data_IF_024468689681
#
_entry.id   IF_024468689681
#
_cell.length_a   1.000
_cell.length_b   1.000
_cell.length_c   1.000
_cell.angle_alpha   90.00
_cell.angle_beta   90.00
_cell.angle_gamma   90.00
#
_symmetry.space_group_name_H-M   'P 1'
#
loop_
_entity.id
_entity.type
_entity.pdbx_description
1 polymer ?
#
# COMPACT_ATOMS: atom_id res chain seq x y z
N UNK A 1 -26.06 -5.89 -52.33
CA UNK A 1 -25.38 -5.20 -51.34
C UNK A 1 -23.94 -4.51 -51.53
N UNK A 2 -23.71 -3.14 -50.58
CA UNK A 2 -22.84 -2.56 -50.97
C UNK A 2 -21.39 -3.29 -51.12
N UNK A 3 -20.61 -3.19 -51.76
CA UNK A 3 -19.14 -3.81 -51.54
C UNK A 3 -18.40 -3.47 -50.21
N UNK A 4 -18.09 -4.38 -49.05
CA UNK A 4 -17.41 -3.27 -48.33
C UNK A 4 -15.88 -2.88 -48.76
N UNK A 5 -15.54 -1.74 -48.48
CA UNK A 5 -14.70 -0.71 -49.01
C UNK A 5 -13.78 -1.48 -47.77
N UNK A 6 -12.55 -1.93 -48.84
CA UNK A 6 -11.49 -2.42 -48.01
C UNK A 6 -11.16 -1.33 -47.15
N UNK A 7 -10.38 -1.77 -45.59
CA UNK A 7 -10.07 -0.54 -45.01
C UNK A 7 -8.67 0.32 -45.36
N UNK A 8 -7.74 -0.54 -46.33
CA UNK A 8 -7.44 0.46 -46.87
C UNK A 8 -7.34 1.33 -48.27
N UNK A 9 -8.47 1.71 -48.18
CA UNK A 9 -9.37 2.78 -49.03
C UNK A 9 -10.08 3.21 -48.36
N UNK A 10 -10.51 3.36 -47.28
CA UNK A 10 -10.85 4.10 -46.04
C UNK A 10 -9.81 4.86 -45.74
N UNK A 11 -8.24 4.63 -45.38
CA UNK A 11 -7.30 5.04 -45.34
C UNK A 11 -6.66 6.23 -45.99
N UNK A 12 -6.72 5.68 -47.39
CA UNK A 12 -6.61 6.62 -48.58
C UNK A 12 -7.11 7.73 -49.11
N UNK A 13 -8.57 8.03 -47.61
CA UNK A 13 -9.09 9.03 -48.13
C UNK A 13 -9.38 9.88 -47.21
N UNK A 14 -8.50 9.65 -45.70
CA UNK A 14 -8.87 10.04 -44.97
C UNK A 14 -7.99 11.41 -44.56
N UNK A 15 -8.43 12.96 -44.56
CA UNK A 15 -7.53 13.96 -44.54
C UNK A 15 -6.71 13.56 -43.24
N UNK A 16 -7.34 13.71 -42.03
CA UNK A 16 -6.11 13.36 -40.95
C UNK A 16 -5.69 11.45 -41.00
N UNK A 17 -4.44 11.67 -40.37
CA UNK A 17 -3.36 11.00 -39.99
C UNK A 17 -2.85 11.16 -38.86
N UNK A 18 -3.23 10.15 -37.90
CA UNK A 18 -2.75 10.33 -36.60
C UNK A 18 -1.19 10.22 -36.60
N UNK A 19 -0.50 9.23 -37.65
CA UNK A 19 0.66 8.87 -37.75
C UNK A 19 1.46 10.18 -38.09
N UNK A 20 1.27 11.21 -38.57
CA UNK A 20 1.83 12.35 -38.32
C UNK A 20 2.52 12.70 -36.93
N UNK A 21 1.99 12.81 -35.86
CA UNK A 21 2.42 13.20 -35.06
C UNK A 21 2.88 12.58 -34.55
N UNK A 22 2.70 11.00 -34.67
CA UNK A 22 4.08 10.15 -34.34
C UNK A 22 5.50 9.72 -35.25
N UNK A 23 5.78 10.43 -36.20
CA UNK A 23 6.89 10.73 -36.99
C UNK A 23 7.76 10.77 -36.07
N UNK A 24 8.24 11.85 -35.50
CA UNK A 24 9.56 12.25 -35.01
C UNK A 24 9.44 11.76 -33.34
N UNK A 25 10.62 12.13 -33.05
CA UNK A 25 10.69 12.17 -31.32
C UNK A 25 10.19 13.45 -30.43
N UNK A 26 10.52 14.57 -31.13
CA UNK A 26 9.80 15.90 -30.75
C UNK A 26 8.35 16.05 -30.80
N UNK A 27 7.96 15.31 -31.79
CA UNK A 27 6.29 15.67 -32.03
C UNK A 27 5.79 14.47 -31.14
N UNK A 28 6.54 13.11 -30.38
CA UNK A 28 5.57 12.42 -30.12
C UNK A 28 5.52 13.10 -28.60
N UNK A 29 7.02 13.84 -27.99
CA UNK A 29 6.71 14.41 -26.71
C UNK A 29 6.39 15.69 -26.45
N UNK A 30 5.79 16.43 -28.01
CA UNK A 30 4.91 17.38 -27.92
C UNK A 30 3.26 16.83 -27.60
N UNK A 31 2.57 15.67 -27.85
CA UNK A 31 1.42 15.01 -27.49
C UNK A 31 1.53 14.33 -26.65
N UNK A 32 2.04 14.09 -25.77
CA UNK A 32 2.10 12.97 -24.79
C UNK A 32 0.98 13.87 -23.96
N UNK A 33 0.41 12.52 -23.71
CA UNK A 33 -1.07 12.92 -22.51
C UNK A 33 -0.78 12.63 -21.32
N UNK A 34 0.24 11.70 -20.89
CA UNK A 34 0.52 11.33 -19.37
C UNK A 34 2.58 11.31 -19.12
N UNK A 35 2.93 11.72 -17.86
CA UNK A 35 4.38 12.15 -17.86
C UNK A 35 4.34 11.55 -16.20
N UNK A 36 5.49 10.88 -16.37
CA UNK A 36 6.03 9.62 -14.95
C UNK A 36 6.91 10.48 -14.46
N UNK A 37 6.85 11.14 -13.20
CA UNK A 37 7.67 11.50 -12.13
C UNK A 37 7.76 10.98 -11.39
N UNK A 38 8.98 11.03 -10.44
CA UNK A 38 9.67 10.44 -9.07
C UNK A 38 8.52 11.57 -8.15
N UNK A 39 7.72 12.16 -8.48
CA UNK A 39 6.90 12.48 -7.41
C UNK A 39 5.51 11.85 -7.32
N UNK A 40 6.00 10.63 -8.32
CA UNK A 40 4.23 9.56 -8.65
C UNK A 40 4.49 8.67 -8.15
N UNK A 41 5.81 8.28 -7.61
CA UNK A 41 6.29 6.74 -6.89
C UNK A 41 6.12 6.73 -5.29
N UNK A 42 5.99 6.10 -4.33
CA UNK A 42 5.88 5.74 -2.69
C UNK A 42 6.85 4.35 -2.78
N UNK A 43 8.22 4.58 -1.87
CA UNK A 43 9.18 3.92 -2.09
C UNK A 43 8.86 2.86 -0.78
N UNK A 44 8.50 1.44 -1.28
CA UNK A 44 8.50 1.05 0.18
C UNK A 44 9.41 0.16 0.50
N UNK A 45 9.72 0.22 1.91
CA UNK A 45 10.94 -0.06 2.73
C UNK A 45 10.99 -1.45 3.46
N UNK A 46 11.41 -2.45 3.48
CA UNK A 46 10.92 -3.24 4.72
C UNK A 46 12.00 -3.55 5.40
N UNK A 47 11.42 -3.57 7.05
CA UNK A 47 12.44 -3.34 7.93
C UNK A 47 12.59 -5.09 8.78
N UNK A 48 13.87 -4.80 9.31
CA UNK A 48 14.50 -6.02 10.37
C UNK A 48 15.23 -5.86 11.29
N UNK A 49 14.70 -6.67 12.57
CA UNK A 49 15.37 -6.41 13.55
C UNK A 49 16.83 -6.84 13.70
N UNK A 50 17.58 -6.19 14.95
CA UNK A 50 19.22 -6.14 14.49
C UNK A 50 20.02 -4.94 14.51
N UNK A 51 21.28 -5.05 14.14
CA UNK A 51 22.04 -4.30 13.79
C UNK A 51 23.07 -4.36 12.75
N UNK A 52 23.18 -3.55 11.93
CA UNK A 52 24.30 -3.67 10.47
C UNK A 52 23.88 -4.91 9.68
N UNK A 53 22.49 -5.28 9.47
CA UNK A 53 22.14 -6.49 8.52
C UNK A 53 21.36 -5.61 7.21
N UNK A 54 21.51 -6.26 6.18
CA UNK A 54 20.77 -6.08 5.18
C UNK A 54 20.40 -7.84 4.22
N UNK A 55 19.06 -7.38 4.49
CA UNK A 55 18.95 -8.92 4.12
C UNK A 55 18.07 -9.22 2.43
N UNK A 56 18.95 -10.00 1.70
CA UNK A 56 17.56 -10.26 0.40
C UNK A 56 16.63 -10.42 0.76
N UNK A 57 15.55 -10.50 0.06
CA UNK A 57 14.17 -10.90 -0.31
C UNK A 57 14.15 -11.78 -1.46
N UNK A 58 14.49 -13.49 -0.95
CA UNK A 58 14.46 -14.27 -2.05
C UNK A 58 13.15 -14.27 -3.48
N UNK A 59 11.75 -13.68 -2.95
CA UNK A 59 11.15 -13.82 -4.25
C UNK A 59 11.08 -11.87 -4.91
N UNK A 60 12.09 -11.32 -4.41
CA UNK A 60 12.18 -9.99 -4.87
C UNK A 60 13.29 -9.68 -5.46
N UNK A 61 13.94 -10.12 -6.29
CA UNK A 61 15.22 -9.91 -7.07
C UNK A 61 15.69 -8.35 -6.51
N UNK A 62 17.01 -8.34 -5.73
CA UNK A 62 18.04 -6.49 -5.68
C UNK A 62 16.82 -5.65 -4.91
N UNK A 63 15.87 -6.21 -4.09
CA UNK A 63 15.24 -5.47 -2.52
C UNK A 63 15.61 -6.56 -1.45
N UNK A 64 15.54 -5.61 0.01
CA UNK A 64 16.07 -6.02 1.03
C UNK A 64 15.75 -5.56 2.03
N UNK A 65 15.70 -6.44 3.14
CA UNK A 65 15.52 -5.68 4.66
C UNK A 65 16.49 -5.17 4.92
N UNK A 66 15.90 -4.24 5.78
CA UNK A 66 17.55 -3.44 6.76
C UNK A 66 16.93 -2.95 7.67
N UNK A 67 17.99 -3.23 8.49
CA UNK A 67 18.34 -2.95 10.37
C UNK A 67 17.71 -1.03 10.16
N UNK A 68 17.67 -0.91 11.40
CA UNK A 68 17.13 0.90 10.65
C UNK A 68 19.00 1.42 11.04
N UNK A 69 19.72 1.49 11.47
CA UNK A 69 20.80 1.88 11.33
C UNK A 69 21.65 2.17 9.74
N UNK A 70 20.56 1.18 8.91
CA UNK A 70 21.24 0.95 7.33
C UNK A 70 19.65 1.53 6.79
N UNK A 71 18.80 2.11 6.94
CA UNK A 71 17.97 2.80 6.38
C UNK A 71 18.04 4.19 5.57
N UNK A 72 18.86 4.58 6.63
CA UNK A 72 19.29 6.35 6.22
C UNK A 72 20.31 6.29 4.84
N UNK A 73 20.76 5.91 4.16
CA UNK A 73 21.36 5.66 2.68
C UNK A 73 20.31 5.32 1.78
N UNK A 74 19.48 5.05 2.25
CA UNK A 74 18.42 4.60 1.84
C UNK A 74 17.05 5.77 1.13
N UNK A 75 17.28 6.23 2.03
CA UNK A 75 16.25 7.37 2.41
C UNK A 75 16.86 8.44 1.59
N UNK A 76 18.15 8.58 2.20
CA UNK A 76 19.04 10.04 1.43
C UNK A 76 18.41 9.62 -0.14
N UNK A 77 18.91 8.59 -0.65
CA UNK A 77 18.45 8.52 -2.28
C UNK A 77 17.34 8.56 -2.21
N UNK A 78 16.15 8.41 -2.00
CA UNK A 78 14.86 8.57 -2.05
C UNK A 78 15.27 9.99 -2.36
N UNK A 79 15.25 10.71 -1.43
CA UNK A 79 15.13 12.25 -1.13
C UNK A 79 16.02 12.71 -2.41
N UNK A 80 16.88 12.23 -2.92
CA UNK A 80 17.68 12.82 -3.53
C UNK A 80 17.20 12.72 -5.18
N UNK A 81 16.35 11.39 -5.28
CA UNK A 81 15.94 11.35 -6.42
C UNK A 81 14.78 11.93 -6.95
N UNK A 82 14.09 13.13 -5.34
CA UNK A 82 12.86 13.55 -5.49
C UNK A 82 11.59 12.71 -4.86
N UNK A 83 11.54 11.41 -4.97
CA UNK A 83 10.51 10.79 -4.38
C UNK A 83 9.84 11.45 -2.96
N UNK A 84 8.79 11.60 -3.00
CA UNK A 84 7.77 12.32 -1.71
C UNK A 84 7.60 11.49 -0.48
N UNK A 85 7.71 10.25 -0.65
CA UNK A 85 7.33 9.22 0.25
C UNK A 85 7.82 7.99 0.17
N UNK A 86 7.91 7.73 1.63
CA UNK A 86 8.22 6.47 1.97
C UNK A 86 7.21 5.30 2.49
N UNK A 87 7.03 3.83 2.56
CA UNK A 87 6.21 3.25 3.19
C UNK A 87 6.84 1.89 3.76
N UNK A 88 6.50 2.09 5.21
CA UNK A 88 7.28 1.53 6.32
C UNK A 88 6.75 -0.34 6.21
N UNK A 89 7.31 -1.12 5.86
CA UNK A 89 6.58 -2.71 5.97
C UNK A 89 7.98 -3.30 7.13
N UNK A 90 7.06 -3.71 8.67
CA UNK A 90 8.00 -4.83 9.52
C UNK A 90 8.06 -6.22 8.97
N UNK A 91 8.83 -6.93 8.89
CA UNK A 91 9.38 -8.09 9.41
C UNK A 91 9.27 -8.35 10.53
N UNK A 92 8.30 -8.93 11.31
CA UNK A 92 8.51 -8.88 12.90
C UNK A 92 8.68 -10.90 13.05
N UNK A 93 9.89 -10.88 13.90
CA UNK A 93 10.35 -12.19 14.48
C UNK A 93 8.81 -13.01 14.82
N UNK A 94 9.56 -14.16 14.88
CA UNK A 94 8.39 -15.09 15.00
C UNK A 94 7.91 -15.04 16.81
N UNK A 95 8.70 -15.17 17.38
CA UNK A 95 8.78 -14.82 19.19
C UNK A 95 7.60 -13.81 19.56
N UNK A 96 7.91 -12.89 18.58
CA UNK A 96 6.56 -11.63 18.60
C UNK A 96 5.51 -11.78 18.41
N UNK A 97 5.22 -12.46 17.38
CA UNK A 97 3.70 -12.74 16.67
C UNK A 97 2.65 -13.63 17.92
N UNK A 98 2.01 -13.29 17.60
CA UNK A 98 0.64 -14.23 19.04
C UNK A 98 -0.49 -13.78 17.87
N UNK A 99 -1.34 -14.54 18.58
CA UNK A 99 -2.69 -14.17 18.38
C UNK A 99 -3.91 -13.29 17.53
N UNK A 100 -3.49 -12.57 18.70
CA UNK A 100 -3.92 -11.06 18.74
C UNK A 100 -3.22 -9.76 17.94
N UNK A 101 -1.98 -10.30 17.89
CA UNK A 101 -0.95 -9.10 17.09
C UNK A 101 -0.45 -8.17 17.84
N UNK A 102 -0.31 -8.91 19.32
CA UNK A 102 -0.41 -7.13 19.97
C UNK A 102 1.07 -6.71 20.13
N UNK A 103 1.88 -7.16 19.13
CA UNK A 103 3.13 -6.60 19.00
C UNK A 103 3.15 -5.00 17.70
N UNK A 104 1.76 -5.23 17.23
CA UNK A 104 1.07 -4.03 16.50
C UNK A 104 1.11 -2.93 17.42
N UNK A 105 0.97 -2.98 18.83
CA UNK A 105 0.50 -2.07 19.58
C UNK A 105 1.76 -1.42 20.99
N UNK A 106 2.92 -2.13 20.72
CA UNK A 106 4.15 -1.84 21.20
C UNK A 106 4.78 -0.86 21.17
N UNK A 107 4.59 0.43 21.91
CA UNK A 107 5.37 1.83 21.55
C UNK A 107 6.87 1.68 20.96
N UNK A 108 7.40 0.59 21.30
CA UNK A 108 8.99 -0.36 21.29
C UNK A 108 9.22 -1.19 20.16
N UNK A 109 8.32 -0.92 18.91
CA UNK A 109 7.49 -1.89 18.00
C UNK A 109 8.70 -1.01 17.13
N UNK A 110 9.12 -1.89 15.79
CA UNK A 110 10.54 -1.69 14.95
C UNK A 110 9.94 -0.37 13.66
N UNK A 111 8.42 -0.49 13.52
CA UNK A 111 7.79 0.39 12.85
C UNK A 111 7.61 1.74 14.06
N UNK A 112 7.11 1.91 15.06
CA UNK A 112 7.53 2.68 15.83
C UNK A 112 8.73 3.75 15.91
N UNK A 113 9.77 2.70 16.43
CA UNK A 113 11.55 3.22 16.32
C UNK A 113 11.65 3.60 14.52
N UNK A 114 11.30 2.99 13.73
CA UNK A 114 11.44 3.59 12.81
C UNK A 114 10.76 5.02 12.11
N UNK A 115 10.08 5.16 12.34
CA UNK A 115 9.25 6.56 12.42
C UNK A 115 10.07 8.05 12.98
N UNK A 116 10.41 7.45 14.22
CA UNK A 116 10.67 8.60 15.25
C UNK A 116 12.29 9.07 14.76
N UNK A 117 13.27 7.74 14.03
CA UNK A 117 14.62 7.73 13.24
C UNK A 117 14.46 8.13 12.72
N UNK A 118 13.38 8.36 11.91
CA UNK A 118 13.70 9.33 10.31
C UNK A 118 12.85 10.41 10.44
N UNK A 119 11.98 10.68 11.46
CA UNK A 119 11.36 12.56 11.86
C UNK A 119 12.38 12.90 12.62
N UNK A 120 13.45 12.24 13.43
CA UNK A 120 14.25 12.84 14.12
C UNK A 120 15.44 13.55 12.77
N UNK A 121 15.61 13.04 12.03
CA UNK A 121 16.30 12.96 10.59
C UNK A 121 16.16 14.09 9.67
N UNK A 122 15.38 13.72 8.92
CA UNK A 122 14.92 14.30 8.14
C UNK A 122 13.44 15.10 8.26
N UNK A 123 12.94 15.38 9.39
CA UNK A 123 11.71 15.86 9.64
C UNK A 123 10.37 16.09 7.97
N UNK A 124 9.84 17.01 7.36
CA UNK A 124 9.05 16.86 6.54
C UNK A 124 9.73 17.48 4.87
N UNK A 125 11.01 16.41 5.00
CA UNK A 125 11.67 16.57 3.55
C UNK A 125 11.62 15.26 3.12
N UNK A 126 10.71 14.16 3.59
CA UNK A 126 10.38 13.33 3.00
C UNK A 126 8.97 12.48 3.47
N UNK A 127 7.48 12.11 3.08
CA UNK A 127 6.75 11.81 3.80
C UNK A 127 6.76 10.32 4.58
N UNK A 128 6.05 9.96 5.62
CA UNK A 128 6.10 8.67 5.97
C UNK A 128 4.48 7.82 6.05
N UNK A 129 4.76 6.69 5.34
CA UNK A 129 3.48 6.00 5.24
C UNK A 129 3.42 4.58 5.97
N UNK A 130 3.01 4.37 7.19
CA UNK A 130 2.74 2.99 7.83
C UNK A 130 1.32 2.53 7.45
N UNK A 131 1.65 1.03 7.05
CA UNK A 131 0.38 -0.09 7.30
C UNK A 131 0.08 -0.32 8.57
N UNK A 132 -1.49 -0.18 8.18
CA UNK A 132 -2.48 -0.59 8.78
C UNK A 132 -2.64 -1.85 9.70
N UNK A 133 -2.42 -2.81 9.88
CA UNK A 133 -2.98 -4.55 9.43
C UNK A 133 -1.94 -5.16 10.31
N UNK A 134 -2.93 -6.59 10.70
CA UNK A 134 -2.21 -7.35 11.80
C UNK A 134 -1.66 -8.29 11.25
N UNK A 135 -1.46 -8.58 10.15
CA UNK A 135 -0.82 -9.63 9.27
C UNK A 135 0.88 -9.63 9.85
N UNK A 136 1.55 -8.66 9.86
CA UNK A 136 2.82 -8.74 10.03
C UNK A 136 2.91 -9.52 12.09
N UNK A 137 1.92 -9.16 12.31
CA UNK A 137 2.06 -9.39 13.89
C UNK A 137 1.47 -10.89 14.51
N UNK A 138 0.60 -11.16 13.39
CA UNK A 138 -0.36 -12.13 14.46
C UNK A 138 0.41 -13.37 13.62
N UNK A 139 0.40 -14.61 14.61
CA UNK A 139 0.81 -16.26 14.83
C UNK A 139 0.18 -16.50 13.12
N UNK A 140 -1.10 -16.84 12.70
CA UNK A 140 -1.89 -16.88 11.84
C UNK A 140 -1.88 -16.37 10.41
N UNK A 141 -1.52 -15.07 10.34
CA UNK A 141 -1.08 -14.61 8.96
C UNK A 141 -2.50 -13.97 8.36
N UNK A 142 -3.26 -13.62 9.21
CA UNK A 142 -4.47 -12.76 8.83
C UNK A 142 -4.32 -11.33 9.14
N UNK A 143 -4.95 -10.31 8.50
CA UNK A 143 -4.99 -8.90 8.78
C UNK A 143 -5.40 -8.40 9.99
N UNK A 144 -6.20 -9.51 10.52
CA UNK A 144 -7.02 -8.93 12.11
C UNK A 144 -7.37 -10.09 12.92
N UNK A 145 -8.20 -10.05 13.80
CA UNK A 145 -8.82 -11.26 14.65
C UNK A 145 -8.96 -12.69 14.63
N UNK A 146 -8.45 -13.68 14.48
CA UNK A 146 -9.17 -14.75 14.35
C UNK A 146 -9.62 -15.40 15.02
N UNK A 147 -10.82 -16.03 14.79
CA UNK A 147 -11.88 -16.10 15.63
C UNK A 147 -12.40 -17.80 14.82
N UNK A 148 -12.74 -19.00 15.35
CA UNK A 148 -13.30 -20.36 14.80
C UNK A 148 -12.91 -20.37 13.03
N UNK A 149 -11.91 -20.00 13.00
CA UNK A 149 -11.95 -19.83 11.34
C UNK A 149 -12.01 -18.43 10.08
N UNK A 150 -12.76 -17.68 11.20
CA UNK A 150 -13.20 -16.46 10.34
C UNK A 150 -12.86 -15.33 11.38
N UNK A 151 -11.89 -14.05 10.58
CA UNK A 151 -11.81 -12.86 10.82
C UNK A 151 -12.99 -11.91 11.18
N UNK A 152 -12.73 -11.62 12.65
CA UNK A 152 -14.02 -10.61 13.26
C UNK A 152 -13.30 -9.55 12.82
N UNK A 153 -14.60 -8.65 12.37
CA UNK A 153 -15.25 -7.14 12.17
C UNK A 153 -14.17 -6.67 13.32
N UNK A 154 -15.49 -6.11 13.97
CA UNK A 154 -15.36 -5.10 15.33
C UNK A 154 -14.45 -5.17 16.10
N UNK A 155 -13.96 -6.63 16.10
CA UNK A 155 -13.11 -6.56 17.59
C UNK A 155 -11.49 -6.38 16.63
N UNK A 156 -11.49 -6.54 15.27
CA UNK A 156 -9.92 -6.26 14.27
C UNK A 156 -9.85 -4.78 14.17
N UNK A 157 -11.07 -3.64 14.09
CA UNK A 157 -11.26 -1.87 13.96
C UNK A 157 -10.63 -2.27 15.24
N UNK A 158 -11.01 -2.36 16.61
CA UNK A 158 -10.68 -1.96 18.06
C UNK A 158 -9.31 -2.18 17.87
N UNK A 159 -8.61 -2.78 17.62
CA UNK A 159 -7.04 -3.14 17.66
C UNK A 159 -6.59 -2.01 16.72
N UNK A 160 -7.02 -1.96 15.12
CA UNK A 160 -6.51 -0.88 14.26
C UNK A 160 -6.62 0.64 14.72
N UNK A 161 -7.47 1.10 15.32
CA UNK A 161 -7.99 1.89 15.68
C UNK A 161 -6.71 2.82 16.81
N UNK A 162 -6.25 1.36 17.59
CA UNK A 162 -5.06 2.19 18.50
C UNK A 162 -3.47 1.62 17.76
N UNK A 163 -3.67 1.10 16.75
CA UNK A 163 -2.45 0.67 15.86
C UNK A 163 -2.28 1.87 15.18
N UNK A 164 -3.29 2.80 14.90
CA UNK A 164 -3.58 4.16 13.63
C UNK A 164 -3.23 5.58 15.06
N UNK A 165 -3.58 4.96 15.88
CA UNK A 165 -3.11 6.19 17.10
C UNK A 165 -1.51 5.92 17.46
N UNK A 166 -1.24 5.36 17.68
CA UNK A 166 0.40 4.71 18.12
C UNK A 166 1.07 4.94 16.79
N UNK A 167 0.73 4.95 15.70
CA UNK A 167 1.41 5.22 14.14
C UNK A 167 1.89 6.95 14.43
N UNK A 168 0.36 7.61 14.36
CA UNK A 168 0.61 8.98 14.12
C UNK A 168 1.23 9.64 15.44
N UNK A 169 0.96 8.79 16.71
CA UNK A 169 1.93 9.84 17.89
C UNK A 169 3.39 9.43 17.61
N UNK A 170 3.75 8.69 16.81
CA UNK A 170 5.28 8.76 16.49
C UNK A 170 5.38 9.42 15.18
N UNK A 171 4.72 9.97 14.59
CA UNK A 171 4.68 11.10 13.66
C UNK A 171 4.55 10.38 12.55
N UNK A 172 4.08 9.51 12.00
CA UNK A 172 3.81 9.08 10.98
C UNK A 172 2.68 10.03 10.41
N UNK A 173 3.03 10.21 8.66
CA UNK A 173 2.33 11.29 8.00
C UNK A 173 0.54 10.85 7.80
N UNK A 174 1.11 9.01 6.87
CA UNK A 174 0.11 8.84 6.27
C UNK A 174 -0.41 7.25 7.16
N UNK A 175 -1.10 7.14 7.07
CA UNK A 175 -2.25 5.97 7.79
C UNK A 175 -2.22 4.85 6.06
N UNK A 176 -1.96 3.99 6.06
CA UNK A 176 -2.60 2.75 5.45
C UNK A 176 -3.07 1.66 5.41
N UNK A 177 -4.67 1.80 6.15
CA UNK A 177 -5.28 0.51 6.45
C UNK A 177 -5.25 -0.52 5.04
N UNK A 178 -4.52 -1.78 5.17
CA UNK A 178 -4.87 -2.74 4.52
C UNK A 178 -5.64 -4.05 4.56
N UNK A 179 -6.03 -3.67 5.91
CA UNK A 179 -7.00 -5.10 6.07
C UNK A 179 -7.80 -5.49 5.78
N UNK A 180 -8.91 -4.73 5.28
CA UNK A 180 -10.08 -4.80 4.77
C UNK A 180 -11.28 -4.74 5.47
N UNK A 181 -11.44 -4.54 6.72
CA UNK A 181 -12.73 -4.58 7.65
C UNK A 181 -13.62 -3.28 7.19
N UNK A 182 -14.89 -3.70 7.16
CA UNK A 182 -15.55 -2.65 7.20
C UNK A 182 -15.73 -1.51 8.61
N UNK A 183 -15.89 -0.69 7.65
CA UNK A 183 -16.62 0.90 8.69
C UNK A 183 -15.08 1.12 9.02
N UNK A 184 -13.57 1.04 8.73
CA UNK A 184 -12.41 1.08 9.69
C UNK A 184 -11.84 2.59 8.83
N UNK A 185 -11.91 2.60 8.20
CA UNK A 185 -11.39 4.47 8.13
C UNK A 185 -12.49 5.37 8.29
N UNK A 186 -13.50 5.03 8.75
CA UNK A 186 -14.37 6.45 9.52
C UNK A 186 -14.08 6.13 10.90
N UNK A 187 -13.81 4.63 11.70
CA UNK A 187 -13.21 4.88 13.24
C UNK A 187 -11.81 5.07 12.89
N UNK A 188 -11.17 4.74 12.23
CA UNK A 188 -9.45 5.53 12.58
C UNK A 188 -9.60 6.86 12.16
N UNK A 189 -10.20 7.55 11.28
CA UNK A 189 -10.26 8.98 10.95
C UNK A 189 -11.01 9.60 12.45
N UNK A 190 -12.28 9.20 12.87
CA UNK A 190 -12.72 9.82 14.19
C UNK A 190 -11.74 9.91 15.33
N UNK A 191 -10.90 9.17 15.46
CA UNK A 191 -9.88 9.03 16.38
C UNK A 191 -9.00 9.48 16.11
N UNK A 192 -8.59 9.84 14.99
CA UNK A 192 -7.59 10.78 14.97
C UNK A 192 -8.06 12.19 15.01
N UNK A 193 -9.15 12.39 14.91
CA UNK A 193 -9.54 13.67 14.67
C UNK A 193 -9.73 14.14 16.40
N UNK A 194 -10.42 13.29 17.15
CA UNK A 194 -10.70 13.45 18.59
C UNK A 194 -9.41 13.55 19.34
N UNK A 195 -8.18 13.04 19.04
CA UNK A 195 -6.90 12.85 19.50
C UNK A 195 -5.82 14.18 19.35
N UNK A 196 -6.51 15.28 18.46
CA UNK A 196 -5.48 16.20 18.05
C UNK A 196 -4.53 15.58 16.50
N UNK A 197 -5.12 14.92 15.56
CA UNK A 197 -4.34 14.76 14.55
C UNK A 197 -4.96 14.92 13.24
N UNK A 198 -5.72 16.17 13.30
CA UNK A 198 -6.75 15.62 12.03
C UNK A 198 -5.21 15.88 10.88
N UNK A 199 -4.64 16.37 10.81
CA UNK A 199 -3.29 16.60 9.26
C UNK A 199 -2.99 15.12 9.08
N UNK A 200 -3.41 13.95 10.06
CA UNK A 200 -2.56 12.51 9.65
C UNK A 200 -3.22 12.11 8.60
N UNK A 201 -3.09 11.94 7.21
CA UNK A 201 -3.87 11.66 6.38
C UNK A 201 -4.30 10.05 6.00
N UNK A 202 -5.28 9.27 5.45
CA UNK A 202 -5.45 7.93 5.13
C UNK A 202 -5.21 7.26 3.88
N UNK A 203 -4.77 6.81 3.91
CA UNK A 203 -4.47 6.46 2.23
C UNK A 203 -5.16 5.00 2.23
N UNK A 204 -6.54 4.66 2.11
CA UNK A 204 -6.79 3.45 1.96
C UNK A 204 -6.81 2.31 1.29
N UNK A 205 -6.28 1.08 1.76
CA UNK A 205 -6.20 -0.31 0.20
C UNK A 205 -7.86 -0.32 -0.12
N UNK A 206 -8.64 0.30 -0.28
CA UNK A 206 -10.05 0.57 -0.74
C UNK A 206 -10.48 -0.87 -1.63
N UNK A 207 -9.53 -1.29 -2.20
CA UNK A 207 -9.92 -2.26 -3.31
C UNK A 207 -8.80 -3.49 -3.31
N UNK A 208 -8.87 -4.13 -2.38
CA UNK A 208 -7.52 -5.39 -2.30
C UNK A 208 -8.34 -6.46 -2.66
N UNK A 209 -8.02 -7.18 -3.40
CA UNK A 209 -8.49 -8.44 -4.04
C UNK A 209 -7.75 -9.24 -3.22
N UNK A 210 -7.76 -10.55 -3.13
CA UNK A 210 -7.31 -11.78 -3.02
C UNK A 210 -6.54 -12.82 -3.94
N UNK A 211 -5.39 -12.70 -3.92
CA UNK A 211 -4.70 -12.60 -5.10
C UNK A 211 -3.22 -13.52 -4.38
N UNK A 212 -3.07 -13.87 -5.68
CA UNK A 212 -1.54 -14.74 -5.94
C UNK A 212 -0.62 -14.42 -5.72
N UNK A 213 -0.53 -12.79 -6.82
CA UNK A 213 0.31 -12.10 -6.89
C UNK A 213 1.25 -11.46 -5.29
N UNK A 214 0.10 -11.96 -3.96
CA UNK A 214 0.77 -11.44 -2.80
C UNK A 214 2.11 -12.20 -2.44
N UNK A 215 2.30 -13.30 -3.36
CA UNK A 215 3.19 -14.17 -2.88
C UNK A 215 4.85 -13.39 -2.33
N UNK A 216 5.26 -12.62 -3.16
CA UNK A 216 6.53 -11.85 -3.19
C UNK A 216 6.35 -11.17 -1.51
N UNK A 217 5.32 -10.06 -1.70
CA UNK A 217 5.06 -9.33 -0.28
C UNK A 217 5.06 -9.80 0.70
N UNK A 218 4.24 -11.15 1.14
CA UNK A 218 4.27 -11.96 1.68
C UNK A 218 5.67 -12.44 2.50
N UNK A 219 6.69 -12.63 1.31
CA UNK A 219 8.03 -13.56 2.10
C UNK A 219 8.25 -12.45 2.75
N UNK A 220 8.63 -11.43 1.88
CA UNK A 220 8.98 -9.39 2.42
C UNK A 220 8.91 -9.44 3.69
N UNK A 221 7.40 -9.97 4.24
CA UNK A 221 7.14 -9.27 5.74
C UNK A 221 7.10 -10.20 6.98
N UNK A 222 7.91 -11.54 6.01
CA UNK A 222 7.74 -12.56 7.02
C UNK A 222 6.60 -13.54 7.26
N UNK A 223 5.21 -12.82 6.32
CA UNK A 223 3.77 -13.97 6.47
C UNK A 223 3.68 -15.31 5.92
N UNK A 224 4.83 -15.79 4.73
CA UNK A 224 4.69 -16.92 3.97
C UNK A 224 4.73 -17.83 4.69
N UNK A 225 3.96 -18.69 4.94
CA UNK A 225 3.86 -19.93 5.42
C UNK A 225 2.94 -19.93 6.42
N UNK A 226 2.64 -18.58 7.18
CA UNK A 226 2.11 -18.80 8.36
C UNK A 226 0.52 -18.68 7.88
N UNK A 227 0.19 -18.25 7.03
CA UNK A 227 -1.65 -18.04 6.46
C UNK A 227 -2.12 -19.57 6.82
N UNK A 228 -3.67 -19.46 7.76
CA UNK A 228 -4.16 -20.35 7.73
C UNK A 228 -5.31 -20.61 7.33
N UNK A 229 -5.85 -20.97 6.32
CA UNK A 229 -7.16 -21.05 5.36
C UNK A 229 -6.88 -19.86 4.14
N UNK A 230 -7.81 -19.01 3.89
CA UNK A 230 -7.23 -18.02 2.69
C UNK A 230 -8.35 -16.81 3.56
N UNK A 231 -7.72 -15.93 2.68
CA UNK A 231 -8.09 -14.46 2.95
C UNK A 231 -9.60 -14.02 2.40
N UNK A 232 -10.01 -14.89 1.79
CA UNK A 232 -11.14 -14.43 0.56
C UNK A 232 -12.74 -13.89 1.68
N UNK A 233 -13.01 -14.34 2.88
CA UNK A 233 -14.00 -13.88 3.77
C UNK A 233 -13.99 -12.22 3.97
N UNK A 234 -12.84 -11.49 3.78
CA UNK A 234 -12.65 -10.20 3.79
C UNK A 234 -12.08 -9.37 2.62
N UNK A 235 -10.93 -10.24 1.95
CA UNK A 235 -10.25 -9.46 0.75
C UNK A 235 -11.04 -9.66 -0.62
N UNK A 236 -11.19 -9.06 -1.38
CA UNK A 236 -12.25 -9.19 -2.40
C UNK A 236 -11.85 -10.28 -3.25
N UNK A 237 -13.27 -10.29 -4.01
CA UNK A 237 -13.14 -11.80 -5.08
C UNK A 237 -12.84 -10.62 -6.35
N UNK A 238 -11.72 -11.31 -7.13
CA UNK A 238 -11.38 -10.64 -8.37
C UNK A 238 -12.40 -10.55 -9.87
N UNK A 239 -13.71 -11.46 -9.14
CA UNK A 239 -14.52 -11.19 -10.54
C UNK A 239 -16.12 -9.78 -10.34
N UNK A 240 -15.42 -9.35 -8.97
CA UNK A 240 -16.28 -7.92 -8.52
C UNK A 240 -16.21 -6.86 -8.86
N UNK A 241 -16.31 -6.29 -9.91
CA UNK A 241 -16.09 -4.65 -10.27
C UNK A 241 -16.71 -3.88 -9.87
N UNK A 242 -17.86 -4.10 -9.39
CA UNK A 242 -19.00 -3.31 -9.03
C UNK A 242 -18.97 -3.05 -7.39
N UNK A 243 -18.23 -4.07 -6.60
CA UNK A 243 -17.61 -4.25 -5.44
C UNK A 243 -16.98 -3.19 -5.23
N UNK A 244 -15.82 -3.29 -5.91
CA UNK A 244 -14.52 -2.04 -6.02
C UNK A 244 -15.25 -0.94 -5.66
N UNK A 245 -15.73 -0.58 -6.64
CA UNK A 245 -16.29 0.97 -6.73
C UNK A 245 -17.72 1.35 -5.61
N UNK A 246 -18.01 0.73 -5.23
CA UNK A 246 -18.68 0.70 -3.41
C UNK A 246 -17.65 0.77 -2.69
N UNK A 247 -17.06 0.20 -2.28
CA UNK A 247 -15.95 0.02 -1.57
C UNK A 247 -14.89 1.60 -1.37
N UNK A 248 -14.48 1.64 -2.70
CA UNK A 248 -13.73 2.96 -3.16
C UNK A 248 -14.65 4.26 -2.79
N UNK A 249 -16.23 4.15 -2.83
CA UNK A 249 -17.48 5.17 -2.71
C UNK A 249 -17.65 5.69 -1.08
N UNK A 250 -16.69 4.43 -0.29
CA UNK A 250 -18.01 4.19 1.38
C UNK A 250 -16.35 4.53 1.96
N UNK A 251 -15.46 4.52 1.18
CA UNK A 251 -14.00 4.35 2.32
C UNK A 251 -14.01 6.51 1.94
N UNK A 252 -14.02 6.54 0.80
CA UNK A 252 -14.11 7.80 0.53
C UNK A 252 -14.95 8.79 1.51
N UNK A 253 -16.66 8.33 1.41
CA UNK A 253 -17.26 9.22 2.41
C UNK A 253 -16.81 9.29 4.08
N UNK A 254 -16.50 7.55 4.54
CA UNK A 254 -15.45 7.68 5.31
C UNK A 254 -14.52 8.64 6.17
N UNK A 255 -13.67 9.12 4.95
CA UNK A 255 -12.76 10.35 4.84
C UNK A 255 -11.32 9.59 5.16
N UNK A 256 -11.18 9.07 3.52
CA UNK A 256 -10.06 8.72 3.20
C UNK A 256 -9.33 10.08 2.03
N UNK A 257 -8.17 10.03 2.32
CA UNK A 257 -7.37 11.39 1.70
C UNK A 257 -7.14 10.66 0.26
N UNK A 258 -6.92 8.96 0.07
CA UNK A 258 -6.31 8.59 -0.95
C UNK A 258 -6.95 7.30 -0.90
N UNK A 259 -6.89 6.58 -2.37
CA UNK A 259 -7.66 5.17 -2.50
C UNK A 259 -6.51 4.52 -3.11
N UNK A 260 -6.45 3.12 -2.72
CA UNK A 260 -5.59 2.08 -3.58
C UNK A 260 -6.14 1.48 -4.25
N UNK A 261 -5.73 0.66 -5.09
CA UNK A 261 -6.34 -0.42 -5.97
C UNK A 261 -5.21 -1.41 -5.89
N UNK A 262 -5.10 -2.87 -5.19
CA UNK A 262 -3.92 -3.72 -5.16
C UNK A 262 -4.58 -4.95 -4.90
N UNK A 263 -3.63 -5.73 -6.17
CA UNK A 263 -2.97 -5.33 -6.57
C UNK A 263 -3.29 -3.94 -8.10
N UNK A 264 -2.30 -3.58 -8.38
CA UNK A 264 -2.99 -2.51 -9.15
C UNK A 264 -2.99 -2.85 -10.43
N UNK A 265 -1.53 -3.49 -11.13
CA UNK A 265 -1.63 -4.11 -12.50
C UNK A 265 -2.58 -4.73 -13.11
N UNK A 266 -2.93 -5.69 -12.32
CA UNK A 266 -4.42 -7.09 -12.65
C UNK A 266 -5.44 -6.22 -13.10
N UNK A 267 -5.49 -4.72 -12.64
CA UNK A 267 -7.30 -4.26 -12.37
C UNK A 267 -7.15 -3.17 -12.92
N UNK A 268 -6.56 -2.59 -13.68
CA UNK A 268 -6.43 -1.17 -14.81
C UNK A 268 -7.49 -1.04 -15.40
N UNK A 269 -8.41 -1.70 -15.07
CA UNK A 269 -10.10 -1.46 -15.49
C UNK A 269 -10.90 -0.84 -14.09
N UNK A 270 -10.27 -0.82 -12.96
CA UNK A 270 -10.89 -0.14 -11.82
C UNK A 270 -10.26 0.88 -11.59
N UNK A 271 -9.11 1.13 -12.06
CA UNK A 271 -7.91 2.16 -11.89
C UNK A 271 -8.66 3.15 -12.67
N UNK A 272 -8.91 3.30 -14.08
CA UNK A 272 -9.60 4.17 -14.83
C UNK A 272 -11.26 4.12 -14.33
#
# INVERSE_FOLDING_TARGET
LPRSRGLGDVYKRQGLRLRRSRKNDWSRRLIEENNLSPSDFILPIFLIEGKNKKQSIKSMPGVFRYTLDKITPFIDKAIKNKLPMIALFPYTETRKKNALGTEALNEDNLVCKAIQIIKKKYKNEIGIMCDVALDPYTSHGHDGILKSGYVLNDETISVLINQSLLQAQMGCDVLAPSDMMDGRIGEIRKVLDNNGYQMTQILSYAVKYASSFYGPFRDAVGSKGLLKGNKKNYQMDFKNSNEALREVALDIKEGADMVMVKPGLPYLDIIK
#
